data_IF_077825250384
#
_entry.id   IF_077825250384
#
_cell.length_a   1.000
_cell.length_b   1.000
_cell.length_c   1.000
_cell.angle_alpha   90.00
_cell.angle_beta   90.00
_cell.angle_gamma   90.00
#
_symmetry.space_group_name_H-M   'P 1'
#
loop_
_entity.id
_entity.type
_entity.pdbx_description
1 polymer ?
#
# COMPACT_ATOMS: atom_id res chain seq x y z
N UNK A 1 17.83 11.86 -8.02
CA UNK A 1 18.26 10.23 -8.73
C UNK A 1 17.84 9.70 -7.41
N UNK A 2 17.87 8.52 -7.26
CA UNK A 2 17.56 7.17 -6.19
C UNK A 2 18.98 6.73 -6.19
N UNK A 3 19.48 6.88 -4.82
CA UNK A 3 20.74 6.83 -4.06
C UNK A 3 21.21 5.24 -4.95
N UNK A 4 20.45 4.45 -5.32
CA UNK A 4 20.50 2.80 -5.70
C UNK A 4 20.82 2.73 -7.07
N UNK A 5 20.74 3.40 -7.81
CA UNK A 5 21.35 3.35 -9.05
C UNK A 5 22.58 3.85 -9.58
N UNK A 6 23.91 4.05 -8.08
CA UNK A 6 24.51 4.52 -8.75
C UNK A 6 25.78 4.06 -8.02
N UNK A 7 26.16 3.26 -6.65
CA UNK A 7 27.28 3.32 -6.56
C UNK A 7 27.56 1.17 -5.89
N UNK A 8 27.00 0.16 -5.91
CA UNK A 8 27.25 -0.93 -6.02
C UNK A 8 27.07 -1.77 -7.11
N UNK A 9 27.03 -1.15 -8.54
CA UNK A 9 26.81 -1.96 -9.65
C UNK A 9 28.69 -2.28 -10.37
N UNK A 10 28.96 -1.64 -9.82
CA UNK A 10 30.58 -1.46 -10.30
C UNK A 10 31.63 -2.24 -9.55
N UNK A 11 31.09 -3.17 -8.52
CA UNK A 11 32.41 -4.25 -7.93
C UNK A 11 32.12 -5.60 -8.31
N UNK A 12 31.45 -6.43 -8.82
CA UNK A 12 31.38 -7.40 -8.80
C UNK A 12 31.54 -8.41 -10.41
N UNK A 13 31.49 -7.35 -11.67
CA UNK A 13 31.17 -7.97 -13.07
C UNK A 13 32.11 -6.83 -14.03
N UNK A 14 32.97 -7.34 -14.75
CA UNK A 14 33.77 -6.25 -15.33
C UNK A 14 32.87 -5.02 -16.15
N UNK A 15 33.33 -3.95 -15.88
CA UNK A 15 32.97 -2.70 -15.98
C UNK A 15 32.82 -2.34 -17.71
N UNK A 16 31.61 -2.41 -18.27
CA UNK A 16 30.70 -2.20 -18.95
C UNK A 16 30.52 -0.36 -18.15
N UNK A 17 30.80 0.40 -18.53
CA UNK A 17 30.60 2.17 -18.32
C UNK A 17 29.56 2.06 -19.05
N UNK A 18 27.83 1.92 -18.83
CA UNK A 18 27.03 2.53 -19.24
C UNK A 18 27.12 3.98 -18.59
N UNK A 19 26.47 4.41 -19.79
CA UNK A 19 26.30 6.07 -20.01
C UNK A 19 24.61 6.11 -19.06
N UNK A 20 24.51 7.15 -18.16
CA UNK A 20 23.43 7.29 -17.81
C UNK A 20 22.18 6.97 -17.91
N UNK A 21 21.81 7.61 -19.47
CA UNK A 21 21.15 7.03 -20.03
C UNK A 21 20.51 5.66 -20.39
N UNK A 22 21.41 5.31 -20.40
CA UNK A 22 21.77 3.20 -20.48
C UNK A 22 21.32 3.09 -19.20
N UNK A 23 21.62 3.46 -17.74
CA UNK A 23 21.34 3.01 -16.67
C UNK A 23 19.87 3.09 -16.19
N UNK A 24 19.41 4.59 -17.03
CA UNK A 24 18.25 4.83 -16.73
C UNK A 24 17.13 3.81 -17.53
N UNK A 25 17.58 3.74 -18.84
CA UNK A 25 16.45 2.32 -19.91
C UNK A 25 16.79 1.12 -19.45
N UNK A 26 17.58 0.37 -18.64
CA UNK A 26 17.57 -0.87 -18.02
C UNK A 26 16.93 -1.05 -17.09
N UNK A 27 17.03 0.40 -15.89
CA UNK A 27 16.49 0.17 -14.75
C UNK A 27 15.18 0.55 -15.03
N UNK A 28 14.27 1.05 -15.75
CA UNK A 28 12.92 0.91 -16.03
C UNK A 28 12.49 -0.10 -16.59
N UNK A 29 13.51 -1.22 -17.79
CA UNK A 29 13.14 -1.91 -18.31
C UNK A 29 13.31 -3.68 -16.94
N UNK A 30 14.03 -3.59 -16.08
CA UNK A 30 14.19 -4.57 -15.16
C UNK A 30 13.14 -4.11 -14.11
N UNK A 31 12.50 -2.85 -13.74
CA UNK A 31 11.83 -2.17 -12.76
C UNK A 31 10.34 -2.79 -13.43
N UNK A 32 10.38 -2.86 -15.01
CA UNK A 32 8.92 -3.29 -15.80
C UNK A 32 8.71 -4.26 -15.48
N UNK A 33 9.36 -5.88 -15.28
CA UNK A 33 9.17 -7.15 -14.94
C UNK A 33 9.02 -7.51 -13.45
N UNK A 34 9.30 -6.68 -12.87
CA UNK A 34 8.87 -6.93 -11.23
C UNK A 34 7.54 -6.63 -10.83
N UNK A 35 6.88 -7.94 -10.19
CA UNK A 35 5.12 -7.69 -10.24
C UNK A 35 4.73 -6.93 -8.79
N UNK A 36 3.85 -6.36 -8.96
CA UNK A 36 3.70 -5.06 -7.66
C UNK A 36 3.25 -4.92 -6.68
N UNK A 37 3.11 -6.58 -6.44
CA UNK A 37 3.30 -6.98 -4.77
C UNK A 37 4.69 -7.61 -3.78
N UNK A 38 5.59 -7.24 -5.15
CA UNK A 38 6.93 -7.67 -4.15
C UNK A 38 6.92 -7.13 -3.25
N UNK A 39 6.80 -5.79 -2.73
CA UNK A 39 6.92 -5.35 -1.81
C UNK A 39 6.69 -5.67 -0.48
N UNK A 40 5.32 -6.08 -0.45
CA UNK A 40 4.52 -6.43 0.40
C UNK A 40 5.02 -7.64 1.17
N UNK A 41 5.58 -8.60 0.09
CA UNK A 41 6.19 -10.12 0.49
C UNK A 41 7.63 -9.91 0.58
N UNK A 42 8.88 -8.89 0.33
CA UNK A 42 9.73 -8.50 0.59
C UNK A 42 9.25 -8.31 2.38
N UNK A 43 8.52 -7.29 2.72
CA UNK A 43 8.29 -6.60 4.12
C UNK A 43 8.16 -8.23 4.67
N UNK A 44 6.75 -9.08 4.50
CA UNK A 44 6.47 -10.00 5.42
C UNK A 44 7.85 -11.05 5.24
N UNK A 45 8.58 -11.24 4.23
CA UNK A 45 9.55 -12.08 4.78
C UNK A 45 10.71 -11.73 5.48
N UNK A 46 10.64 -10.56 6.00
CA UNK A 46 11.68 -9.43 6.66
C UNK A 46 13.12 -8.86 6.12
N UNK A 47 13.12 -9.13 4.47
CA UNK A 47 14.04 -8.87 3.78
C UNK A 47 14.52 -7.68 3.82
N UNK A 48 15.53 -6.41 4.85
CA UNK A 48 15.34 -5.54 4.82
C UNK A 48 16.25 -4.76 3.85
N UNK A 49 17.30 -5.48 3.21
CA UNK A 49 18.09 -5.68 2.02
C UNK A 49 17.01 -5.35 0.97
N UNK A 50 16.25 -6.17 0.75
CA UNK A 50 15.01 -6.00 -1.30
C UNK A 50 14.34 -5.16 -0.53
N UNK A 51 13.92 -4.45 0.48
CA UNK A 51 12.73 -3.55 0.75
C UNK A 51 13.61 -2.46 0.93
N UNK A 52 15.19 -2.03 1.67
CA UNK A 52 15.57 -0.57 0.75
C UNK A 52 15.75 -0.74 -0.65
N UNK A 53 16.04 -2.33 -1.32
CA UNK A 53 15.93 -1.56 -2.70
C UNK A 53 14.95 -1.42 -3.70
N UNK A 54 13.96 -1.69 -3.20
CA UNK A 54 12.57 -1.25 -3.66
C UNK A 54 12.66 -0.30 -3.22
N UNK A 55 12.54 0.32 -2.44
CA UNK A 55 11.95 1.87 -1.94
C UNK A 55 13.42 2.73 -2.57
N UNK A 56 14.48 2.31 -3.06
CA UNK A 56 15.48 2.94 -4.09
C UNK A 56 14.96 2.89 -4.97
N UNK A 57 14.18 2.25 -5.77
CA UNK A 57 12.96 1.90 -7.10
C UNK A 57 11.98 3.12 -7.44
N UNK A 58 11.22 3.26 -8.04
CA UNK A 58 10.36 4.24 -8.23
C UNK A 58 8.85 3.85 -7.10
N UNK A 59 8.48 4.21 -5.81
CA UNK A 59 7.64 3.83 -5.24
C UNK A 59 6.17 4.04 -5.80
N UNK A 60 5.91 4.90 -6.89
CA UNK A 60 4.47 4.71 -7.82
C UNK A 60 4.29 3.71 -8.56
N UNK A 61 5.11 2.67 -8.62
CA UNK A 61 4.90 1.44 -9.19
C UNK A 61 4.58 0.19 -7.85
N UNK A 62 4.79 0.48 -7.12
CA UNK A 62 4.42 -0.71 -5.89
C UNK A 62 2.98 -0.64 -4.91
N UNK A 63 2.55 -1.65 -5.18
CA UNK A 63 0.98 -1.71 -4.40
C UNK A 63 1.15 -1.68 -2.85
N UNK A 64 1.05 -0.18 -2.83
CA UNK A 64 1.26 0.39 -1.40
C UNK A 64 -0.10 0.08 -0.43
N UNK A 65 -0.98 -0.48 -0.66
CA UNK A 65 -1.85 -0.99 0.27
C UNK A 65 -1.70 -2.18 0.93
N UNK A 66 -0.73 -3.12 0.03
CA UNK A 66 -0.40 -4.41 0.19
C UNK A 66 0.95 -4.33 0.98
N UNK A 67 1.67 -3.44 0.41
CA UNK A 67 3.36 -3.60 1.61
C UNK A 67 2.52 -2.81 2.93
N UNK A 68 1.30 -1.42 2.75
CA UNK A 68 1.36 -1.37 4.14
C UNK A 68 0.70 -2.39 4.67
N UNK A 69 -0.22 -3.17 4.57
CA UNK A 69 -0.84 -4.32 5.44
C UNK A 69 0.12 -5.17 6.08
N UNK A 70 1.47 -5.22 4.91
CA UNK A 70 2.46 -6.68 5.76
C UNK A 70 3.30 -5.61 6.32
N UNK A 71 3.51 -4.51 6.60
CA UNK A 71 4.27 -4.08 7.63
C UNK A 71 3.55 -3.61 8.55
N UNK A 72 2.36 -3.34 8.67
CA UNK A 72 1.35 -3.61 10.04
C UNK A 72 1.71 -4.97 10.74
N UNK A 73 1.41 -5.78 10.09
CA UNK A 73 1.36 -7.03 10.06
C UNK A 73 2.63 -8.26 10.47
N UNK A 74 3.82 -7.34 10.37
CA UNK A 74 5.19 -7.29 10.42
C UNK A 74 5.48 -6.93 12.05
N UNK A 75 4.77 -5.89 12.27
CA UNK A 75 5.01 -4.73 13.81
C UNK A 75 5.97 -3.67 13.33
N UNK A 76 6.49 -3.11 12.01
CA UNK A 76 7.19 -2.65 11.36
C UNK A 76 6.45 -1.27 11.37
N UNK A 77 6.22 -0.61 12.56
CA UNK A 77 5.37 0.54 12.14
C UNK A 77 6.51 1.91 11.81
N UNK A 78 7.75 2.39 11.80
CA UNK A 78 8.65 3.45 10.94
C UNK A 78 8.47 2.76 9.43
N UNK A 79 8.36 1.50 9.06
CA UNK A 79 8.25 1.00 7.46
C UNK A 79 6.55 1.54 7.24
N UNK A 80 5.55 1.15 8.35
CA UNK A 80 4.04 1.91 7.78
C UNK A 80 4.18 3.10 7.58
N UNK A 81 4.69 3.86 8.21
CA UNK A 81 4.82 5.45 8.60
C UNK A 81 5.61 5.86 6.96
N UNK A 82 6.42 5.61 6.58
CA UNK A 82 7.35 5.66 5.34
C UNK A 82 6.02 5.01 3.83
N UNK A 83 5.56 4.00 4.21
CA UNK A 83 4.46 3.80 3.12
C UNK A 83 3.03 4.28 2.96
N UNK A 84 2.92 5.05 4.08
CA UNK A 84 1.64 5.75 4.25
C UNK A 84 2.21 6.94 3.57
N UNK A 85 2.98 7.52 4.22
CA UNK A 85 3.72 9.00 3.25
C UNK A 85 3.65 8.60 1.94
N UNK A 86 4.24 7.55 1.21
CA UNK A 86 4.34 7.37 -0.03
C UNK A 86 3.40 7.10 -0.79
N UNK A 87 2.55 6.48 -0.46
CA UNK A 87 0.94 6.72 -0.52
C UNK A 87 0.12 8.02 -0.78
N UNK A 88 0.52 8.57 0.20
CA UNK A 88 -0.31 10.25 0.12
C UNK A 88 0.17 10.95 -1.03
N UNK A 89 1.48 10.35 -1.16
CA UNK A 89 2.14 11.48 -2.67
C UNK A 89 1.50 10.70 -3.69
N UNK A 90 0.98 9.59 -3.72
CA UNK A 90 0.86 9.18 -5.11
C UNK A 90 -0.50 8.78 -5.40
N UNK A 91 -1.39 9.16 -4.31
CA UNK A 91 -2.64 8.91 -4.37
C UNK A 91 -3.82 9.95 -3.75
N UNK A 92 -4.52 10.42 -4.77
CA UNK A 92 -5.80 11.13 -4.24
C UNK A 92 -6.87 10.51 -2.81
N UNK A 93 -7.18 8.92 -3.71
CA UNK A 93 -7.76 8.71 -2.35
C UNK A 93 -6.81 7.62 -1.20
N UNK A 94 -7.35 8.14 -0.09
CA UNK A 94 -6.80 7.86 1.27
C UNK A 94 -6.47 6.16 1.39
N UNK A 95 -5.75 6.13 1.72
CA UNK A 95 -5.34 4.84 2.46
C UNK A 95 -5.80 4.46 3.08
N UNK A 96 -6.39 4.22 4.12
CA UNK A 96 -7.66 3.66 4.48
C UNK A 96 -8.94 3.11 3.69
N UNK A 97 -9.25 3.96 3.00
CA UNK A 97 -10.14 3.69 1.28
C UNK A 97 -9.97 2.31 0.93
N UNK A 98 -8.79 2.43 1.04
CA UNK A 98 -7.88 1.23 0.11
C UNK A 98 -7.83 0.42 0.47
N UNK A 99 -6.93 0.43 1.86
CA UNK A 99 -6.70 -1.10 2.40
C UNK A 99 -8.61 -1.48 3.27
N UNK A 100 -9.05 -0.79 3.06
CA UNK A 100 -10.57 -1.53 3.41
C UNK A 100 -11.20 -1.77 2.10
N UNK A 101 -11.09 -1.87 1.08
CA UNK A 101 -10.97 -3.15 0.22
C UNK A 101 -10.13 -4.08 -0.39
N UNK A 102 -8.91 -4.23 0.66
CA UNK A 102 -8.03 -5.00 0.37
C UNK A 102 -8.29 -5.91 0.89
N UNK A 103 -7.73 -7.06 0.88
CA UNK A 103 -7.62 -8.40 1.96
C UNK A 103 -7.69 -8.25 3.24
N UNK A 104 -9.13 -8.57 3.63
CA UNK A 104 -10.45 -8.79 4.86
C UNK A 104 -8.75 -8.82 6.50
N UNK A 105 -8.23 -7.63 6.08
CA UNK A 105 -7.52 -7.39 7.70
C UNK A 105 -7.37 -6.12 8.44
N UNK A 106 -8.53 -6.42 9.13
CA UNK A 106 -8.93 -5.34 9.80
C UNK A 106 -7.74 -4.78 10.88
N UNK A 107 -6.67 -4.98 11.08
CA UNK A 107 -5.57 -4.72 12.00
C UNK A 107 -4.84 -3.52 11.24
N UNK A 108 -4.73 -3.67 9.88
CA UNK A 108 -3.89 -2.46 9.21
C UNK A 108 -5.54 -1.32 9.00
N UNK A 109 -6.24 -1.48 8.91
CA UNK A 109 -7.73 -0.05 9.43
C UNK A 109 -7.52 0.53 10.46
N UNK A 110 -7.85 -0.31 11.58
CA UNK A 110 -7.12 0.14 12.84
C UNK A 110 -6.46 0.95 13.46
N UNK A 111 -5.25 0.47 12.63
CA UNK A 111 -3.73 0.73 12.49
C UNK A 111 -4.17 2.39 12.56
N UNK A 112 -4.16 2.53 10.89
CA UNK A 112 -5.50 3.60 10.49
C UNK A 112 -5.72 4.51 11.02
N UNK A 113 -7.35 3.94 11.40
CA UNK A 113 -8.14 4.61 12.51
C UNK A 113 -7.54 5.32 13.90
N UNK A 114 -6.75 4.94 14.20
CA UNK A 114 -5.89 5.40 15.90
C UNK A 114 -4.84 6.10 15.97
N UNK A 115 -4.31 6.40 14.19
CA UNK A 115 -3.10 7.26 13.96
C UNK A 115 -3.85 8.46 13.53
N UNK A 116 -5.71 8.62 13.50
CA UNK A 116 -6.05 9.76 13.14
C UNK A 116 -6.79 9.66 11.55
N UNK A 117 -6.78 9.00 11.09
CA UNK A 117 -7.69 8.31 9.84
C UNK A 117 -8.99 8.38 11.03
N UNK A 118 -9.57 9.03 10.90
CA UNK A 118 -10.84 8.92 11.73
C UNK A 118 -12.01 9.78 11.24
N UNK A 119 -11.60 10.37 10.18
CA UNK A 119 -12.77 11.39 9.72
C UNK A 119 -14.01 10.68 9.11
N UNK A 120 -15.22 11.11 9.89
CA UNK A 120 -16.49 10.44 9.21
C UNK A 120 -16.70 10.55 7.79
N UNK A 121 -16.33 10.96 6.52
CA UNK A 121 -16.54 10.93 5.24
C UNK A 121 -15.80 10.22 4.57
N UNK A 122 -14.42 10.01 5.58
CA UNK A 122 -12.99 8.53 5.16
C UNK A 122 -13.51 7.42 5.82
N UNK A 123 -14.00 7.32 6.93
CA UNK A 123 -15.21 6.29 7.61
C UNK A 123 -15.89 5.75 6.78
N UNK A 124 -16.94 6.41 6.44
CA UNK A 124 -18.05 5.92 5.33
C UNK A 124 -17.56 5.65 3.96
N UNK A 125 -16.84 6.24 3.42
CA UNK A 125 -16.41 5.58 2.08
C UNK A 125 -15.70 4.29 2.42
N UNK A 126 -14.75 4.11 3.42
CA UNK A 126 -14.10 2.90 3.72
C UNK A 126 -15.19 1.69 3.92
N UNK A 127 -16.27 1.95 4.89
CA UNK A 127 -17.35 1.31 4.77
C UNK A 127 -18.24 0.98 3.95
N UNK A 128 -18.34 1.85 2.64
CA UNK A 128 -19.10 1.30 1.75
C UNK A 128 -17.91 0.14 0.86
N UNK A 129 -16.63 1.07 0.90
CA UNK A 129 -16.01 0.14 0.07
C UNK A 129 -15.41 -1.80 0.23
N UNK A 130 -15.64 -1.40 1.69
CA UNK A 130 -15.32 -2.91 2.20
C UNK A 130 -17.00 -3.83 2.39
N UNK A 131 -17.36 -3.22 1.95
CA UNK A 131 -18.96 -3.70 2.00
C UNK A 131 -19.05 -4.58 -0.14
N UNK A 132 -18.56 -3.42 -0.67
CA UNK A 132 -18.30 -3.81 -2.26
C UNK A 132 -17.88 -4.91 -2.29
N UNK A 133 -16.83 -5.29 -1.55
CA UNK A 133 -15.69 -6.46 -1.45
C UNK A 133 -15.68 -7.58 -0.67
N UNK A 134 -17.19 -7.50 0.26
CA UNK A 134 -17.63 -8.50 1.57
C UNK A 134 -16.97 -8.92 2.52
N UNK A 135 -16.11 -7.57 2.76
CA UNK A 135 -15.02 -7.97 4.16
C UNK A 135 -15.69 -7.42 5.59
N UNK A 136 -16.62 -8.29 5.60
CA UNK A 136 -17.86 -8.13 7.11
C UNK A 136 -16.87 -7.97 8.51
N UNK A 137 -15.62 -8.22 8.66
CA UNK A 137 -14.93 -7.64 10.36
C UNK A 137 -14.61 -6.17 9.97
N UNK A 138 -14.10 -5.70 8.81
CA UNK A 138 -13.83 -4.47 8.32
C UNK A 138 -14.69 -3.94 8.62
N UNK A 139 -16.45 -3.76 7.84
CA UNK A 139 -17.56 -3.25 8.12
C UNK A 139 -18.04 -3.05 9.24
N UNK A 140 -18.09 -4.37 10.91
CA UNK A 140 -18.21 -4.68 11.61
C UNK A 140 -17.29 -3.33 12.50
N UNK A 141 -16.15 -3.65 12.42
CA UNK A 141 -15.40 -2.63 12.79
C UNK A 141 -15.34 -1.04 12.43
N UNK A 142 -15.88 -0.38 11.26
CA UNK A 142 -16.34 0.89 10.82
C UNK A 142 -17.50 0.79 11.18
N UNK A 143 -18.34 0.04 11.13
CA UNK A 143 -19.74 0.52 11.90
C UNK A 143 -19.80 0.94 13.42
N UNK A 144 -19.07 0.21 13.93
CA UNK A 144 -19.07 0.33 15.57
C UNK A 144 -18.02 1.42 15.72
N UNK A 145 -17.32 1.88 15.07
CA UNK A 145 -17.26 3.59 15.59
C UNK A 145 -18.02 4.78 15.64
N UNK A 146 -19.05 4.09 15.00
CA UNK A 146 -20.57 4.97 15.32
C UNK A 146 -20.58 6.54 14.12
N UNK A 147 -19.78 6.08 13.25
CA UNK A 147 -19.16 7.57 12.25
C UNK A 147 -19.23 6.88 10.70
N UNK A 148 -20.30 6.08 10.95
CA UNK A 148 -20.94 5.57 9.12
C UNK A 148 -22.69 6.26 8.95
N UNK A 149 -22.60 7.54 8.43
CA UNK A 149 -23.45 8.19 8.08
C UNK A 149 -24.85 7.24 7.45
N UNK A 150 -26.02 7.61 8.00
CA UNK A 150 -27.05 6.40 6.85
C UNK A 150 -26.86 6.16 5.15
N UNK A 151 -26.47 6.89 4.71
CA UNK A 151 -26.27 7.39 3.52
C UNK A 151 -25.03 6.49 2.84
N UNK A 152 -23.88 6.41 3.84
CA UNK A 152 -22.84 5.12 3.42
C UNK A 152 -23.72 3.77 3.92
N UNK A 153 -24.28 4.17 4.53
CA UNK A 153 -24.95 2.32 5.40
C UNK A 153 -25.94 1.83 4.16
N UNK A 154 -26.66 2.90 3.89
CA UNK A 154 -27.91 2.60 2.41
C UNK A 154 -26.73 1.97 0.89
N UNK A 155 -25.94 3.05 0.77
CA UNK A 155 -25.29 2.74 -0.33
C UNK A 155 -24.39 1.29 -0.24
N UNK A 156 -23.85 0.83 1.24
CA UNK A 156 -23.11 -0.20 1.27
C UNK A 156 -24.17 -1.69 1.40
N UNK A 157 -25.14 -1.42 1.66
CA UNK A 157 -26.43 -2.39 1.25
C UNK A 157 -26.78 -2.53 0.23
N UNK A 158 -26.87 -1.38 -0.84
CA UNK A 158 -27.50 -1.49 -2.04
C UNK A 158 -25.98 -2.47 -2.94
N UNK A 159 -24.65 -2.01 -2.51
CA UNK A 159 -23.69 -2.50 -3.21
C UNK A 159 -23.52 -4.12 -2.62
N UNK A 160 -23.62 -5.06 -1.56
CA UNK A 160 -23.78 -6.28 -1.01
C UNK A 160 -25.68 -6.81 -1.86
N UNK A 161 -25.90 -6.38 -2.11
CA UNK A 161 -27.47 -6.76 -2.28
C UNK A 161 -27.29 -6.92 -4.12
N UNK A 162 -26.79 -6.43 -4.57
CA UNK A 162 -26.19 -6.00 -6.28
C UNK A 162 -25.42 -6.51 -6.87
N UNK A 163 -24.46 -6.94 -6.24
CA UNK A 163 -23.39 -8.23 -6.76
C UNK A 163 -23.78 -9.52 -6.99
N UNK A 164 -23.10 -10.03 -8.13
CA UNK A 164 -23.77 -11.71 -8.78
C UNK A 164 -22.23 -12.08 -7.91
#
# INVERSE_FOLDING_TARGET
PPRYCSSEWTSRRGALHYSARQRQKLCKEVTRSIPVYILAHAISGKHADVVEFLFGLNMARWDLAEAFIAAVGAEQHTLADRIFEAHRRKSKMSLLVDVAGYKCDCQAVNHLYYNGQDNAKLIGRAFVRAAKYKHIATMEFLYGTKRVSMDAFDKAMENAATYP
#
